data_IF_611111728746
#
_entry.id   IF_611111728746
#
_cell.length_a   1.000
_cell.length_b   1.000
_cell.length_c   1.000
_cell.angle_alpha   90.00
_cell.angle_beta   90.00
_cell.angle_gamma   90.00
#
_symmetry.space_group_name_H-M   'P 1'
#
loop_
_entity.id
_entity.type
_entity.pdbx_description
1 polymer ?
#
# COMPACT_ATOMS: atom_id res chain seq x y z
N UNK A 1 -53.19 2.06 -28.64
CA UNK A 1 -52.55 1.97 -27.78
C UNK A 1 -52.43 1.32 -26.67
N UNK A 2 -51.12 0.28 -27.09
CA UNK A 2 -51.01 -0.74 -25.92
C UNK A 2 -50.45 0.15 -24.31
N UNK A 3 -50.73 0.30 -23.43
CA UNK A 3 -50.30 0.93 -22.16
C UNK A 3 -48.69 0.01 -22.31
N UNK A 4 -47.63 0.53 -22.55
CA UNK A 4 -46.65 0.06 -22.27
C UNK A 4 -46.58 -0.17 -20.43
N UNK A 5 -46.68 -1.62 -20.43
CA UNK A 5 -46.75 -2.21 -18.76
C UNK A 5 -45.35 -1.62 -18.35
N UNK A 6 -45.28 -0.23 -17.32
CA UNK A 6 -43.91 -0.12 -16.50
C UNK A 6 -43.21 -1.55 -15.79
N UNK A 7 -42.01 -1.89 -16.26
CA UNK A 7 -41.22 -2.90 -15.58
C UNK A 7 -41.28 -2.51 -14.15
N UNK A 8 -41.72 -2.97 -13.35
CA UNK A 8 -41.11 -3.02 -11.96
C UNK A 8 -40.10 -3.59 -11.45
N UNK A 9 -39.20 -2.89 -11.37
CA UNK A 9 -37.82 -3.61 -10.48
C UNK A 9 -37.75 -3.68 -9.01
N UNK A 10 -38.64 -3.20 -8.23
CA UNK A 10 -38.71 -3.08 -6.72
C UNK A 10 -37.92 -3.76 -6.21
N UNK A 11 -37.34 -4.01 -5.47
CA UNK A 11 -36.18 -5.01 -4.41
C UNK A 11 -35.39 -5.93 -5.35
N UNK A 12 -35.63 -6.14 -6.45
CA UNK A 12 -34.74 -6.45 -7.25
C UNK A 12 -33.03 -6.15 -7.57
N UNK A 13 -32.36 -7.45 -7.49
CA UNK A 13 -31.26 -7.00 -7.50
C UNK A 13 -30.33 -6.64 -8.42
N UNK A 14 -29.83 -6.18 -8.99
CA UNK A 14 -29.10 -5.17 -9.95
C UNK A 14 -27.50 -5.51 -10.25
N UNK A 15 -26.86 -5.88 -10.76
CA UNK A 15 -25.57 -6.18 -11.00
C UNK A 15 -24.83 -5.53 -11.90
N UNK A 16 -23.81 -5.01 -11.73
CA UNK A 16 -22.75 -3.77 -12.45
C UNK A 16 -21.19 -4.39 -12.34
N UNK A 17 -21.09 -4.91 -13.49
CA UNK A 17 -19.13 -4.81 -13.30
C UNK A 17 -19.08 -3.43 -14.20
N UNK A 18 -17.45 -3.27 -13.75
CA UNK A 18 -17.26 -1.82 -14.34
C UNK A 18 -15.84 -2.08 -14.51
N UNK A 19 -15.54 -2.35 -16.28
CA UNK A 19 -14.35 -2.14 -16.21
C UNK A 19 -13.74 -0.87 -16.69
N UNK A 20 -12.72 0.04 -15.76
CA UNK A 20 -12.75 1.35 -15.57
C UNK A 20 -10.83 2.07 -16.39
N UNK A 21 -11.55 2.91 -16.81
CA UNK A 21 -10.34 3.54 -18.05
C UNK A 21 -10.17 4.72 -17.71
N UNK A 22 -9.42 5.53 -18.35
CA UNK A 22 -9.43 7.38 -17.97
C UNK A 22 -10.18 8.46 -18.67
N UNK A 23 -10.76 6.85 -20.16
CA UNK A 23 -11.49 7.91 -20.80
C UNK A 23 -12.88 7.21 -21.41
N UNK A 24 -12.81 6.00 -21.06
CA UNK A 24 -14.22 5.39 -21.08
C UNK A 24 -14.31 4.17 -20.10
N UNK A 25 -15.38 4.18 -19.37
CA UNK A 25 -15.76 2.55 -18.84
C UNK A 25 -16.31 1.48 -19.41
N UNK A 26 -16.19 0.56 -19.54
CA UNK A 26 -16.73 -0.47 -20.24
C UNK A 26 -17.51 -1.27 -18.90
N UNK A 27 -18.89 -0.95 -19.36
CA UNK A 27 -20.07 -1.29 -18.28
C UNK A 27 -20.76 -2.71 -18.45
N UNK A 28 -21.44 -3.80 -17.65
CA UNK A 28 -22.26 -4.95 -17.61
C UNK A 28 -22.81 -5.21 -16.46
N UNK A 29 -24.18 -5.19 -16.77
CA UNK A 29 -24.93 -5.18 -15.86
C UNK A 29 -26.04 -6.45 -16.06
N UNK A 30 -26.64 -7.18 -15.21
CA UNK A 30 -26.84 -8.39 -15.23
C UNK A 30 -27.77 -8.20 -14.03
N UNK A 31 -29.21 -8.71 -14.18
CA UNK A 31 -30.10 -8.93 -13.22
C UNK A 31 -29.99 -10.66 -12.42
N UNK A 32 -31.24 -10.84 -11.52
CA UNK A 32 -31.03 -12.49 -11.46
C UNK A 32 -31.28 -13.25 -11.90
N UNK A 33 -31.78 -13.12 -13.52
CA UNK A 33 -31.96 -14.16 -14.44
C UNK A 33 -30.78 -14.43 -15.46
N UNK A 34 -29.95 -13.18 -15.18
CA UNK A 34 -29.07 -13.06 -16.28
C UNK A 34 -28.27 -12.06 -16.70
N UNK A 35 -27.64 -12.14 -18.05
CA UNK A 35 -27.02 -10.72 -18.97
C UNK A 35 -27.75 -9.67 -19.42
N UNK A 36 -27.80 -9.11 -19.25
CA UNK A 36 -28.99 -7.53 -19.59
C UNK A 36 -28.34 -7.08 -20.35
N UNK A 37 -27.27 -6.27 -20.44
CA UNK A 37 -26.16 -5.48 -21.01
C UNK A 37 -24.98 -5.08 -21.21
N UNK A 38 -24.36 -4.87 -22.03
CA UNK A 38 -22.89 -4.65 -21.94
C UNK A 38 -23.05 -3.32 -23.11
N UNK A 39 -22.28 -2.35 -22.78
CA UNK A 39 -22.07 -1.08 -23.36
C UNK A 39 -21.01 -0.13 -22.45
N UNK A 40 -20.37 1.22 -23.80
CA UNK A 40 -19.60 1.56 -22.73
C UNK A 40 -20.44 2.89 -22.82
N UNK A 41 -19.55 4.07 -21.68
CA UNK A 41 -19.90 5.51 -21.25
C UNK A 41 -18.61 5.97 -21.25
N UNK A 42 -18.81 7.37 -20.60
CA UNK A 42 -17.64 8.02 -20.20
C UNK A 42 -17.56 8.10 -19.23
N UNK A 43 -16.61 8.46 -18.53
CA UNK A 43 -16.38 8.23 -17.11
C UNK A 43 -16.76 8.87 -15.69
N UNK A 44 -18.27 8.79 -15.30
CA UNK A 44 -19.28 9.49 -15.51
C UNK A 44 -20.22 8.50 -14.13
N UNK A 45 -20.09 8.68 -13.12
CA UNK A 45 -20.98 8.00 -12.33
C UNK A 45 -22.52 8.45 -12.07
N UNK A 46 -22.58 10.01 -12.49
CA UNK A 46 -23.64 9.84 -12.59
C UNK A 46 -24.26 10.00 -13.80
N UNK A 47 -23.75 9.48 -14.83
CA UNK A 47 -24.46 8.77 -16.17
C UNK A 47 -24.85 7.15 -15.79
N UNK A 48 -23.85 6.42 -15.02
CA UNK A 48 -24.42 5.68 -15.09
C UNK A 48 -25.56 5.53 -13.55
N UNK A 49 -25.72 6.22 -12.51
CA UNK A 49 -26.86 5.81 -11.84
C UNK A 49 -27.75 6.74 -12.26
N UNK A 50 -28.02 7.43 -13.46
CA UNK A 50 -28.84 7.98 -14.09
C UNK A 50 -29.61 6.63 -15.15
N UNK A 51 -28.67 5.72 -15.91
CA UNK A 51 -29.17 4.75 -16.50
C UNK A 51 -29.98 3.89 -15.95
N UNK A 52 -29.16 3.51 -14.68
CA UNK A 52 -29.68 2.72 -13.63
C UNK A 52 -30.99 2.76 -13.36
N UNK A 53 -31.39 3.82 -12.85
CA UNK A 53 -32.69 4.15 -12.73
C UNK A 53 -33.66 4.32 -13.29
N UNK A 54 -33.08 5.04 -14.81
CA UNK A 54 -33.97 5.11 -15.95
C UNK A 54 -34.74 3.96 -15.94
N UNK A 55 -33.67 2.45 -16.27
CA UNK A 55 -33.95 1.35 -16.66
C UNK A 55 -34.80 0.34 -15.75
N UNK A 56 -34.16 0.96 -14.28
CA UNK A 56 -34.34 -0.31 -13.44
C UNK A 56 -35.14 0.23 -12.30
N UNK A 57 -36.11 0.84 -12.38
CA UNK A 57 -36.91 1.69 -11.03
C UNK A 57 -36.99 1.11 -9.75
N UNK A 58 -36.60 1.63 -8.59
CA UNK A 58 -36.72 0.88 -7.81
C UNK A 58 -36.34 -0.63 -7.46
N UNK A 59 -34.79 -0.51 -8.15
CA UNK A 59 -34.24 -1.74 -7.64
C UNK A 59 -32.99 -1.85 -6.96
N UNK A 60 -32.28 -2.62 -6.64
CA UNK A 60 -31.37 -2.41 -5.29
C UNK A 60 -30.17 -2.63 -6.34
N UNK A 61 -29.16 -1.66 -6.12
CA UNK A 61 -27.88 -1.69 -7.19
C UNK A 61 -26.55 -1.91 -6.41
N UNK A 62 -26.05 -2.93 -6.93
CA UNK A 62 -24.42 -3.39 -6.94
C UNK A 62 -23.70 -3.51 -7.63
N UNK A 63 -22.47 -2.89 -7.44
CA UNK A 63 -21.55 -2.75 -8.52
C UNK A 63 -20.56 -3.41 -8.00
N UNK A 64 -19.18 -3.57 -8.97
CA UNK A 64 -17.99 -3.74 -8.43
C UNK A 64 -17.30 -3.51 -9.55
N UNK A 65 -15.56 -3.17 -9.37
CA UNK A 65 -14.56 -2.37 -10.27
C UNK A 65 -13.41 -3.13 -9.55
N UNK A 66 -12.44 -3.07 -10.90
CA UNK A 66 -11.35 -4.16 -10.08
C UNK A 66 -10.20 -2.73 -9.42
N UNK A 67 -9.53 -3.10 -8.32
CA UNK A 67 -8.54 -2.12 -7.88
C UNK A 67 -7.50 -1.46 -8.54
N UNK A 68 -7.32 -0.06 -8.91
CA UNK A 68 -6.49 0.16 -9.95
C UNK A 68 -5.68 2.12 -9.71
N UNK A 69 -5.38 2.46 -10.62
CA UNK A 69 -5.18 3.69 -10.71
C UNK A 69 -5.93 4.17 -10.21
N UNK A 70 -7.25 4.46 -10.52
CA UNK A 70 -8.62 4.90 -9.59
C UNK A 70 -8.71 5.40 -8.69
N UNK A 71 -8.35 4.60 -8.11
CA UNK A 71 -8.53 4.35 -6.21
C UNK A 71 -9.90 4.46 -5.83
N UNK A 72 -10.37 4.98 -5.31
CA UNK A 72 -11.39 4.62 -4.39
C UNK A 72 -12.76 5.43 -4.68
N UNK A 73 -12.17 7.21 -5.30
CA UNK A 73 -13.27 8.16 -5.46
C UNK A 73 -14.47 7.56 -6.38
N UNK A 74 -15.14 6.55 -6.91
CA UNK A 74 -15.67 5.73 -8.21
C UNK A 74 -16.79 5.04 -6.71
N UNK A 75 -16.00 4.66 -6.12
CA UNK A 75 -16.68 3.58 -4.58
C UNK A 75 -17.52 4.80 -4.11
N UNK A 76 -16.80 5.41 -3.52
CA UNK A 76 -17.74 6.17 -2.91
C UNK A 76 -18.33 7.44 -3.19
N UNK A 77 -18.14 7.61 -4.52
CA UNK A 77 -19.46 8.46 -5.15
C UNK A 77 -21.21 7.64 -6.11
N UNK A 78 -20.39 6.18 -6.12
CA UNK A 78 -21.57 5.02 -6.20
C UNK A 78 -22.32 4.89 -4.84
N UNK A 79 -21.39 4.69 -4.08
CA UNK A 79 -22.65 4.67 -2.48
C UNK A 79 -23.30 5.81 -1.71
N UNK A 80 -22.73 7.22 -2.48
CA UNK A 80 -23.25 8.27 -1.87
C UNK A 80 -24.40 8.53 -2.69
N UNK A 81 -24.64 8.37 -3.70
CA UNK A 81 -25.85 8.07 -4.49
C UNK A 81 -26.89 6.34 -4.46
N UNK A 82 -26.11 5.97 -3.33
CA UNK A 82 -27.80 4.79 -3.19
C UNK A 82 -27.10 3.30 -3.90
N UNK A 83 -26.05 3.24 -4.66
CA UNK A 83 -25.34 1.88 -5.49
C UNK A 83 -24.18 1.53 -3.60
N UNK A 84 -24.46 0.02 -3.79
CA UNK A 84 -23.60 -0.41 -3.18
C UNK A 84 -22.23 -1.03 -4.04
N UNK A 85 -21.05 -1.00 -3.53
CA UNK A 85 -19.72 -0.78 -4.46
C UNK A 85 -18.74 -1.70 -3.46
N UNK A 86 -18.40 -2.80 -4.25
CA UNK A 86 -17.47 -3.67 -4.17
C UNK A 86 -15.99 -3.18 -4.90
N UNK A 87 -15.30 -3.12 -4.40
CA UNK A 87 -13.58 -3.12 -5.33
C UNK A 87 -12.80 -4.30 -4.78
N UNK A 88 -12.11 -4.88 -5.90
CA UNK A 88 -12.18 -6.08 -5.53
C UNK A 88 -10.48 -6.04 -5.93
N UNK A 89 -9.70 -6.72 -5.35
CA UNK A 89 -8.18 -6.74 -6.09
C UNK A 89 -7.86 -8.05 -7.15
N UNK A 90 -7.63 -7.36 -8.18
CA UNK A 90 -7.73 -7.81 -9.41
C UNK A 90 -7.10 -9.69 -9.36
N UNK A 91 -6.66 -10.02 -8.21
CA UNK A 91 -5.68 -11.00 -8.63
C UNK A 91 -6.67 -11.93 -7.82
N UNK A 92 -7.80 -11.58 -7.08
CA UNK A 92 -8.48 -12.63 -6.67
C UNK A 92 -10.01 -12.16 -6.83
N UNK A 93 -9.85 -12.29 -8.63
CA UNK A 93 -11.01 -12.50 -9.50
C UNK A 93 -11.04 -13.46 -10.12
N UNK A 94 -11.93 -14.55 -10.23
CA UNK A 94 -12.11 -15.80 -10.17
C UNK A 94 -12.62 -15.96 -12.23
N UNK A 95 -11.03 -16.76 -12.86
CA UNK A 95 -10.94 -15.78 -14.51
C UNK A 95 -10.84 -17.65 -15.23
N UNK A 96 -11.37 -17.83 -15.97
CA UNK A 96 -11.66 -18.85 -16.80
C UNK A 96 -10.22 -19.21 -17.72
N UNK A 97 -9.77 -20.26 -17.64
CA UNK A 97 -8.73 -20.44 -18.46
C UNK A 97 -8.30 -19.91 -20.24
N UNK A 98 -9.91 -20.09 -21.02
CA UNK A 98 -10.39 -19.39 -22.06
C UNK A 98 -10.15 -17.85 -22.28
N UNK A 99 -10.72 -17.22 -20.78
CA UNK A 99 -10.29 -16.00 -20.96
C UNK A 99 -8.98 -15.40 -20.25
N UNK A 100 -8.16 -15.92 -20.10
CA UNK A 100 -6.65 -15.91 -20.15
C UNK A 100 -6.52 -15.20 -21.16
N UNK A 101 -6.71 -16.20 -22.59
CA UNK A 101 -6.09 -15.80 -23.59
C UNK A 101 -6.74 -14.82 -23.97
N UNK A 102 -7.79 -14.07 -23.95
CA UNK A 102 -8.54 -13.02 -24.89
C UNK A 102 -9.21 -11.75 -24.17
N UNK A 103 -7.79 -10.95 -23.39
CA UNK A 103 -8.07 -9.70 -23.01
C UNK A 103 -8.47 -8.82 -24.08
N UNK A 104 -10.18 -8.67 -23.41
CA UNK A 104 -10.82 -7.25 -24.00
C UNK A 104 -11.65 -6.99 -23.00
N UNK A 105 -11.49 -5.32 -22.79
CA UNK A 105 -12.41 -4.89 -21.80
C UNK A 105 -13.48 -5.33 -21.41
N UNK A 106 -14.74 -5.70 -22.62
CA UNK A 106 -16.12 -6.29 -22.46
C UNK A 106 -16.37 -7.45 -22.21
N UNK A 107 -15.05 -8.08 -22.18
CA UNK A 107 -14.83 -9.75 -21.11
C UNK A 107 -14.65 -9.39 -19.59
N UNK A 108 -13.82 -8.61 -19.24
CA UNK A 108 -13.37 -8.24 -17.86
C UNK A 108 -14.60 -7.73 -17.03
N UNK A 109 -15.63 -6.16 -17.99
CA UNK A 109 -16.68 -6.27 -17.08
C UNK A 109 -17.96 -6.94 -17.02
N UNK A 110 -18.08 -7.95 -17.75
CA UNK A 110 -19.15 -8.96 -17.63
C UNK A 110 -18.52 -9.92 -16.76
N UNK A 111 -17.17 -10.60 -16.76
CA UNK A 111 -16.34 -11.37 -15.84
C UNK A 111 -16.68 -10.72 -14.22
N UNK A 112 -16.75 -9.80 -13.98
CA UNK A 112 -16.88 -8.79 -12.30
C UNK A 112 -18.50 -8.98 -12.43
N UNK A 113 -19.63 -8.55 -13.67
CA UNK A 113 -20.90 -8.43 -13.11
C UNK A 113 -21.11 -10.05 -12.82
N UNK A 114 -21.00 -10.95 -13.30
CA UNK A 114 -21.26 -12.55 -12.92
C UNK A 114 -20.88 -13.04 -11.63
N UNK A 115 -19.59 -12.32 -11.60
CA UNK A 115 -18.98 -12.91 -10.17
C UNK A 115 -19.57 -12.06 -8.89
N UNK A 116 -19.76 -10.87 -9.23
CA UNK A 116 -20.97 -10.15 -7.90
C UNK A 116 -21.94 -10.93 -7.88
N UNK A 117 -22.83 -11.67 -8.68
CA UNK A 117 -23.73 -11.86 -8.75
C UNK A 117 -24.06 -13.52 -8.46
N UNK A 118 -23.19 -14.16 -8.68
CA UNK A 118 -22.48 -15.43 -7.88
C UNK A 118 -22.25 -15.30 -6.24
N UNK A 119 -22.16 -13.98 -5.82
CA UNK A 119 -21.45 -13.83 -4.42
C UNK A 119 -19.58 -14.69 -4.73
N UNK A 120 -18.88 -14.57 -5.86
CA UNK A 120 -17.30 -15.11 -6.10
C UNK A 120 -16.85 -13.82 -5.66
N UNK A 121 -16.92 -13.13 -5.17
CA UNK A 121 -15.79 -11.76 -5.06
C UNK A 121 -16.05 -11.38 -3.79
N UNK A 122 -14.43 -11.06 -3.11
CA UNK A 122 -14.31 -10.59 -1.65
C UNK A 122 -14.07 -9.09 -2.40
N UNK A 123 -14.49 -7.92 -1.47
CA UNK A 123 -14.48 -6.44 -1.43
C UNK A 123 -13.10 -6.32 -0.71
N UNK A 124 -12.18 -5.37 -1.32
CA UNK A 124 -10.65 -4.96 -0.06
C UNK A 124 -11.43 -4.17 0.74
N UNK A 125 -10.43 -3.38 1.50
CA UNK A 125 -10.79 -2.23 2.67
C UNK A 125 -10.97 -1.13 2.49
N UNK A 126 -11.99 -0.39 2.06
CA UNK A 126 -11.90 0.84 1.16
C UNK A 126 -11.44 2.14 2.68
N UNK A 127 -11.05 2.55 2.57
CA UNK A 127 -10.70 3.68 3.58
C UNK A 127 -11.04 4.86 3.94
N UNK A 128 -11.36 5.58 4.29
CA UNK A 128 -12.32 7.02 4.92
C UNK A 128 -11.41 7.76 3.94
N UNK A 129 -12.21 8.71 3.62
CA UNK A 129 -11.22 9.63 2.46
C UNK A 129 -10.06 10.45 3.16
N UNK A 130 -10.02 10.71 4.21
CA UNK A 130 -9.69 11.54 5.25
C UNK A 130 -7.99 10.76 5.40
N UNK A 131 -8.34 9.52 5.69
CA UNK A 131 -7.16 8.28 5.94
C UNK A 131 -6.11 7.88 4.64
N UNK A 132 -7.23 8.46 3.12
CA UNK A 132 -6.41 7.83 2.09
C UNK A 132 -5.40 9.63 1.52
N UNK A 133 -6.01 10.57 2.05
CA UNK A 133 -5.14 11.75 2.27
C UNK A 133 -3.89 11.73 2.83
N UNK A 134 -3.97 11.30 4.18
CA UNK A 134 -3.00 11.06 5.25
C UNK A 134 -1.88 10.00 4.87
N UNK A 135 -2.73 9.06 4.38
CA UNK A 135 -1.91 7.69 3.31
C UNK A 135 -0.77 8.44 2.27
N UNK A 136 -1.49 9.63 1.43
CA UNK A 136 -0.85 9.82 0.53
C UNK A 136 0.48 10.92 1.25
N UNK A 137 0.17 11.74 1.78
CA UNK A 137 1.48 12.80 2.21
C UNK A 137 2.49 11.38 2.94
N UNK A 138 2.48 10.65 3.55
CA UNK A 138 3.33 9.27 3.97
C UNK A 138 3.98 8.96 3.16
N UNK A 139 3.24 8.62 1.75
CA UNK A 139 4.05 7.77 0.34
C UNK A 139 4.09 8.97 -0.26
N UNK A 140 4.21 10.07 -0.08
CA UNK A 140 4.90 11.10 -1.13
C UNK A 140 6.62 11.25 -0.37
N UNK A 141 6.11 10.96 1.13
CA UNK A 141 7.22 11.19 1.58
C UNK A 141 8.42 10.12 1.56
N UNK A 142 7.83 8.95 1.45
CA UNK A 142 8.63 7.89 0.93
C UNK A 142 9.34 7.62 -0.20
N UNK A 143 8.49 8.09 -0.89
CA UNK A 143 8.91 8.88 -2.77
C UNK A 143 10.13 9.75 -2.26
N UNK A 144 9.76 10.72 -1.93
CA UNK A 144 11.11 11.62 -1.81
C UNK A 144 11.96 10.50 -1.66
N UNK A 145 12.04 9.96 -0.06
CA UNK A 145 13.12 9.33 0.06
C UNK A 145 13.95 8.51 -0.95
N UNK A 146 13.57 7.76 -1.61
CA UNK A 146 13.74 7.06 -2.25
C UNK A 146 14.35 7.75 -3.48
N UNK A 147 13.85 8.63 -4.04
CA UNK A 147 14.32 9.84 -4.96
C UNK A 147 15.75 10.80 -4.61
N UNK A 148 15.94 10.62 -3.25
CA UNK A 148 16.95 11.18 -2.67
C UNK A 148 18.05 10.35 -2.71
N UNK A 149 17.90 9.05 -2.77
CA UNK A 149 18.94 7.80 -2.54
C UNK A 149 19.25 7.78 -3.91
N UNK A 150 18.44 7.83 -4.95
CA UNK A 150 19.09 7.89 -5.98
C UNK A 150 19.66 8.90 -6.64
N UNK A 151 19.26 10.13 -6.48
CA UNK A 151 20.66 10.97 -6.15
C UNK A 151 21.66 10.76 -6.04
N UNK A 152 21.70 10.81 -4.33
CA UNK A 152 23.10 10.41 -3.24
C UNK A 152 23.86 8.92 -4.41
N UNK A 153 23.20 7.85 -5.07
CA UNK A 153 23.99 7.16 -5.58
C UNK A 153 24.76 7.59 -7.07
N UNK A 154 23.93 8.57 -7.69
CA UNK A 154 24.17 9.06 -9.02
C UNK A 154 25.17 10.03 -8.97
N UNK A 155 25.02 11.17 -8.02
CA UNK A 155 26.73 11.46 -7.69
C UNK A 155 27.99 10.61 -7.52
N UNK A 156 27.47 9.95 -6.38
CA UNK A 156 28.63 8.90 -6.03
C UNK A 156 29.41 7.89 -7.49
N UNK A 157 28.09 8.24 -8.20
CA UNK A 157 28.87 6.79 -9.78
C UNK A 157 29.53 8.02 -10.48
N UNK A 158 28.89 9.09 -10.62
CA UNK A 158 29.75 10.49 -11.65
C UNK A 158 31.29 10.11 -10.68
N UNK A 159 31.11 10.96 -9.45
CA UNK A 159 32.37 10.55 -9.04
C UNK A 159 33.28 9.76 -9.04
N UNK A 160 32.70 8.20 -9.12
CA UNK A 160 33.76 7.14 -9.31
C UNK A 160 33.87 7.23 -10.63
N UNK A 161 33.27 7.61 -11.52
CA UNK A 161 33.38 7.29 -13.20
C UNK A 161 34.00 8.25 -14.15
N UNK A 162 34.72 9.63 -12.95
CA UNK A 162 35.53 10.57 -13.41
C UNK A 162 36.95 10.13 -12.00
N UNK A 163 36.94 9.11 -11.47
CA UNK A 163 38.83 8.61 -11.07
C UNK A 163 38.43 9.16 -9.58
N UNK A 164 37.52 10.39 -8.84
CA UNK A 164 38.00 10.92 -8.17
C UNK A 164 37.09 10.15 -6.62
N UNK A 165 38.36 9.83 -5.87
CA UNK A 165 38.83 8.85 -4.73
C UNK A 165 37.65 9.59 -3.63
N UNK A 166 37.00 8.97 -3.13
CA UNK A 166 35.84 9.27 -2.23
C UNK A 166 36.02 8.59 -0.86
N UNK A 167 36.50 9.91 0.38
CA UNK A 167 36.82 9.32 1.29
C UNK A 167 35.93 8.34 1.93
N UNK A 168 36.62 7.75 3.07
CA UNK A 168 36.06 5.96 3.43
C UNK A 168 34.18 7.34 4.69
N UNK A 169 33.88 6.18 4.55
CA UNK A 169 32.86 6.59 5.55
C UNK A 169 33.55 6.82 7.46
N UNK A 170 34.16 6.14 7.29
CA UNK A 170 35.01 6.64 9.20
C UNK A 170 35.97 7.90 8.71
N UNK A 171 36.36 8.34 7.75
CA UNK A 171 36.71 9.80 7.81
C UNK A 171 36.29 10.69 7.26
N UNK A 172 35.64 10.20 6.51
CA UNK A 172 34.26 11.63 6.56
C UNK A 172 32.89 10.84 6.47
N UNK A 173 31.75 11.33 7.20
CA UNK A 173 30.40 10.89 7.20
C UNK A 173 29.77 11.42 6.43
N UNK A 174 29.63 10.08 5.19
CA UNK A 174 29.14 10.19 4.12
C UNK A 174 27.81 10.96 4.24
N UNK A 175 27.19 12.08 3.17
CA UNK A 175 26.05 13.06 3.25
C UNK A 175 26.33 14.05 4.46
N UNK A 176 27.17 14.27 5.51
CA UNK A 176 27.21 15.22 6.31
C UNK A 176 27.50 16.61 5.49
N UNK A 177 27.68 17.55 6.32
CA UNK A 177 27.96 19.01 5.90
C UNK A 177 28.85 19.02 5.26
N UNK A 178 30.41 17.94 6.35
CA UNK A 178 31.37 18.23 5.68
C UNK A 178 31.72 18.02 4.12
N UNK A 179 30.98 16.79 3.99
CA UNK A 179 31.41 15.59 2.71
C UNK A 179 30.63 16.50 1.74
N UNK A 180 29.60 16.93 1.93
CA UNK A 180 28.80 17.77 0.75
C UNK A 180 29.78 19.32 -0.06
N UNK A 181 30.35 20.04 1.21
CA UNK A 181 31.14 21.15 1.35
C UNK A 181 32.77 20.32 0.05
N UNK A 182 33.18 19.08 0.65
CA UNK A 182 34.26 18.33 -0.08
C UNK A 182 33.70 18.27 -1.56
N UNK A 183 32.03 17.74 -1.47
CA UNK A 183 31.78 17.81 -3.11
C UNK A 183 31.90 19.03 -3.94
N UNK A 184 31.60 19.83 -3.38
CA UNK A 184 31.33 21.59 -3.67
C UNK A 184 32.47 21.77 -3.99
N UNK A 185 33.55 21.63 -3.46
CA UNK A 185 35.08 21.94 -3.81
C UNK A 185 35.72 21.16 -5.42
N UNK A 186 34.99 19.84 -5.52
CA UNK A 186 35.62 19.24 -6.35
C UNK A 186 35.92 19.67 -7.78
N UNK A 187 36.74 20.06 -8.38
CA UNK A 187 36.49 20.57 -9.98
C UNK A 187 37.29 18.83 -10.94
N UNK A 188 36.32 19.34 -12.11
CA UNK A 188 36.42 18.74 -13.39
C UNK A 188 36.98 19.17 -14.23
N UNK A 189 37.85 18.50 -15.54
CA UNK A 189 38.41 18.85 -16.53
C UNK A 189 37.95 19.86 -16.86
N UNK A 190 35.94 20.03 -17.09
CA UNK A 190 35.39 20.77 -17.91
C UNK A 190 34.63 21.61 -17.32
N UNK A 191 34.21 23.02 -17.37
CA UNK A 191 33.14 23.62 -17.04
C UNK A 191 31.25 22.92 -16.91
N UNK A 192 31.26 21.76 -18.43
CA UNK A 192 30.19 21.22 -18.13
C UNK A 192 30.23 19.97 -17.14
N UNK A 193 31.48 19.48 -16.82
CA UNK A 193 31.29 18.64 -15.53
C UNK A 193 30.92 19.26 -14.50
N UNK A 194 31.60 19.96 -13.58
CA UNK A 194 31.15 21.03 -12.93
C UNK A 194 29.43 21.13 -12.53
N UNK A 195 29.23 21.96 -14.23
CA UNK A 195 27.85 22.37 -13.75
C UNK A 195 26.96 20.78 -13.51
N UNK A 196 27.30 19.83 -14.01
CA UNK A 196 26.04 18.45 -14.30
C UNK A 196 26.41 18.26 -12.73
N UNK A 197 27.83 18.26 -11.75
CA UNK A 197 27.96 17.55 -10.69
C UNK A 197 26.92 18.87 -9.52
N UNK A 198 27.10 19.96 -9.76
CA UNK A 198 26.51 21.58 -9.50
C UNK A 198 25.01 20.73 -9.38
N UNK A 199 24.35 20.65 -10.24
CA UNK A 199 22.83 20.08 -10.66
C UNK A 199 22.74 19.22 -9.64
N UNK A 200 23.11 18.26 -9.88
CA UNK A 200 22.79 17.18 -8.95
C UNK A 200 22.91 17.47 -7.10
N UNK A 201 23.65 18.23 -6.82
CA UNK A 201 24.06 18.76 -5.19
C UNK A 201 22.84 19.93 -5.46
N UNK A 202 22.08 20.64 -6.18
CA UNK A 202 20.96 21.19 -5.80
C UNK A 202 19.66 20.75 -5.72
N UNK A 203 19.76 19.12 -6.81
CA UNK A 203 18.81 18.41 -6.69
C UNK A 203 18.68 17.77 -5.54
N UNK A 204 20.27 17.34 -4.67
CA UNK A 204 19.88 17.01 -3.52
C UNK A 204 19.44 17.36 -2.54
N UNK A 205 20.29 18.77 -2.23
CA UNK A 205 19.55 19.77 -1.18
C UNK A 205 17.96 20.34 -1.07
N UNK A 206 17.37 20.23 -2.69
CA UNK A 206 15.97 20.21 -2.70
C UNK A 206 14.94 19.47 -1.90
N UNK A 207 15.72 18.04 -2.36
CA UNK A 207 14.88 16.99 -1.78
C UNK A 207 15.03 17.09 -0.49
N UNK A 208 15.98 17.06 0.24
CA UNK A 208 16.45 17.53 1.72
C UNK A 208 15.28 18.78 2.22
N UNK A 209 14.93 19.41 1.62
CA UNK A 209 13.94 20.67 1.77
C UNK A 209 12.69 19.99 2.18
N UNK A 210 12.14 19.75 1.18
CA UNK A 210 11.16 18.76 0.78
C UNK A 210 10.83 17.75 1.37
N UNK A 211 11.99 16.92 2.15
CA UNK A 211 11.83 15.59 2.98
C UNK A 211 11.62 16.65 4.26
N UNK A 212 12.53 17.69 4.81
CA UNK A 212 12.38 18.39 5.85
C UNK A 212 10.28 19.04 5.82
N UNK A 213 10.07 19.72 5.14
CA UNK A 213 8.80 19.81 4.95
C UNK A 213 7.87 19.05 5.40
N UNK A 214 8.06 17.56 4.50
CA UNK A 214 7.10 16.75 5.10
C UNK A 214 7.04 15.90 6.55
N UNK A 215 8.53 16.20 6.72
CA UNK A 215 8.41 15.54 8.13
C UNK A 215 8.00 16.22 9.35
N UNK A 216 7.64 17.61 8.87
CA UNK A 216 7.15 18.61 9.88
C UNK A 216 5.13 18.21 9.74
N UNK A 217 4.99 17.87 8.38
CA UNK A 217 3.56 18.30 8.04
C UNK A 217 3.04 16.40 8.68
N UNK A 218 4.02 15.80 8.61
CA UNK A 218 3.61 14.37 9.70
C UNK A 218 3.77 14.28 11.06
N UNK A 219 4.76 15.14 11.56
CA UNK A 219 4.99 15.25 12.83
C UNK A 219 3.19 16.20 13.47
N UNK A 220 3.01 17.56 12.57
CA UNK A 220 1.89 17.83 12.62
C UNK A 220 0.41 17.24 12.98
N UNK A 221 0.69 16.16 11.70
CA UNK A 221 -0.60 15.34 11.66
C UNK A 221 -0.55 14.12 13.11
N UNK A 222 0.21 13.83 13.31
CA UNK A 222 0.75 12.61 14.48
C UNK A 222 0.65 13.37 16.19
N UNK A 223 -0.08 14.74 16.19
CA UNK A 223 -0.65 15.39 17.23
C UNK A 223 -1.68 15.50 17.13
N UNK A 224 -2.77 15.62 16.03
CA UNK A 224 -4.30 15.78 16.08
C UNK A 224 -5.42 14.66 16.82
N UNK A 225 -5.76 15.23 17.41
CA UNK A 225 -6.77 14.19 18.23
C UNK A 225 -7.19 12.42 17.40
N UNK A 226 -7.40 13.01 16.25
CA UNK A 226 -7.09 11.14 15.23
C UNK A 226 -5.87 10.56 15.65
N UNK A 227 -4.85 11.12 15.92
CA UNK A 227 -3.63 10.15 15.66
C UNK A 227 -2.78 10.00 16.94
N UNK A 228 -3.03 11.63 18.05
CA UNK A 228 -1.88 11.36 19.03
C UNK A 228 -2.13 10.14 20.31
N UNK A 229 -3.39 9.57 20.05
CA UNK A 229 -3.44 8.61 21.30
C UNK A 229 -2.71 7.38 21.09
N UNK A 230 -3.05 6.83 19.53
CA UNK A 230 -2.37 6.06 18.39
C UNK A 230 -0.78 5.88 18.60
N UNK A 231 -0.38 6.89 18.64
CA UNK A 231 0.92 7.43 18.52
C UNK A 231 1.44 7.47 19.60
N UNK A 232 1.12 7.63 20.86
CA UNK A 232 1.33 7.68 21.96
C UNK A 232 1.50 5.96 22.15
N UNK A 233 0.71 5.71 22.21
CA UNK A 233 0.52 3.74 22.34
C UNK A 233 1.60 2.84 22.02
N UNK A 234 1.75 2.94 20.47
CA UNK A 234 2.75 2.64 19.51
C UNK A 234 4.10 2.83 19.92
N UNK A 235 4.21 4.23 20.61
CA UNK A 235 5.88 4.55 20.41
C UNK A 235 6.21 4.08 21.79
N UNK A 236 5.35 3.22 22.63
CA UNK A 236 5.84 2.39 23.65
C UNK A 236 6.36 0.94 22.84
N UNK A 237 5.91 0.74 21.91
CA UNK A 237 6.69 -0.52 21.50
C UNK A 237 7.94 -0.13 20.80
N UNK A 238 8.98 -0.89 21.78
CA UNK A 238 10.73 -1.05 21.13
C UNK A 238 10.49 -1.36 19.61
N UNK A 239 11.54 0.26 18.93
CA UNK A 239 12.07 0.47 17.67
C UNK A 239 10.91 1.17 17.17
N UNK A 240 9.31 1.89 17.46
CA UNK A 240 8.72 2.14 16.93
C UNK A 240 8.92 3.74 17.03
N UNK A 241 9.51 4.81 16.55
CA UNK A 241 9.16 5.86 16.47
C UNK A 241 7.70 6.47 16.04
N UNK A 242 7.86 8.06 16.27
CA UNK A 242 6.37 8.61 16.04
C UNK A 242 6.07 8.84 13.83
N UNK A 243 7.32 8.82 13.50
CA UNK A 243 7.11 8.17 11.85
C UNK A 243 6.54 6.79 11.28
N UNK A 244 7.33 6.15 12.03
CA UNK A 244 7.19 4.79 12.02
C UNK A 244 5.46 4.10 12.52
N UNK A 245 4.88 4.51 13.32
CA UNK A 245 3.77 4.88 14.35
C UNK A 245 2.61 5.29 13.06
N UNK A 246 3.13 6.40 12.23
CA UNK A 246 2.13 6.76 11.53
C UNK A 246 2.32 6.20 10.50
N UNK A 247 3.27 5.46 9.95
CA UNK A 247 3.07 4.91 8.49
C UNK A 247 2.47 3.37 9.06
N UNK A 248 2.25 2.90 9.82
CA UNK A 248 1.82 1.94 10.42
C UNK A 248 0.26 2.30 10.58
N UNK A 249 -0.23 3.05 11.23
CA UNK A 249 -1.78 3.74 11.48
C UNK A 249 -1.96 4.28 10.12
N UNK A 250 -1.47 4.39 9.31
CA UNK A 250 -2.19 5.43 7.65
C UNK A 250 -2.04 3.87 7.17
N UNK A 251 -1.59 3.08 7.01
CA UNK A 251 -1.05 1.90 6.03
C UNK A 251 -2.29 0.90 6.57
N UNK A 252 -2.12 0.66 7.48
CA UNK A 252 -2.90 -0.89 8.28
C UNK A 252 -4.58 -0.52 8.53
N UNK A 253 -4.44 0.99 8.43
CA UNK A 253 -6.21 1.78 9.01
C UNK A 253 -6.48 1.18 10.07
N UNK A 254 -7.98 0.50 10.17
CA UNK A 254 -8.06 -0.15 11.32
C UNK A 254 -7.89 -1.37 11.46
N UNK A 255 -7.47 -2.00 12.60
CA UNK A 255 -6.66 -2.88 13.56
C UNK A 255 -8.00 -4.26 13.49
N UNK A 256 -8.78 -3.84 13.46
CA UNK A 256 -10.36 -4.70 14.00
C UNK A 256 -10.40 -5.65 12.91
N UNK A 257 -10.04 -5.20 11.03
CA UNK A 257 -9.85 -5.59 10.32
C UNK A 257 -9.23 -6.77 10.16
N UNK A 258 -8.42 -7.19 10.95
CA UNK A 258 -7.51 -8.59 10.72
C UNK A 258 -7.84 -9.47 12.11
N UNK A 259 -8.96 -10.48 11.79
CA UNK A 259 -9.27 -11.46 12.75
C UNK A 259 -8.18 -11.76 13.46
N UNK A 260 -7.28 -12.36 12.84
CA UNK A 260 -5.80 -13.23 13.32
C UNK A 260 -4.90 -12.65 12.80
N UNK A 261 -3.84 -13.27 13.43
CA UNK A 261 -2.13 -12.41 13.33
C UNK A 261 -1.57 -12.81 11.85
N UNK A 262 -2.53 -14.14 11.87
CA UNK A 262 -1.99 -14.56 9.85
C UNK A 262 -2.50 -13.98 9.68
N UNK A 263 -3.67 -13.15 8.86
CA UNK A 263 -3.86 -12.78 8.15
C UNK A 263 -3.46 -10.90 8.03
N UNK A 264 -2.67 -10.38 9.26
CA UNK A 264 -2.27 -9.02 9.52
C UNK A 264 -0.48 -9.55 9.04
N UNK A 265 -0.06 -10.28 9.27
CA UNK A 265 1.34 -11.04 8.64
C UNK A 265 1.50 -10.95 7.44
N UNK A 266 0.48 -12.18 6.74
CA UNK A 266 -0.22 -12.28 4.94
C UNK A 266 -0.31 -10.60 4.89
N UNK A 267 -0.71 -9.93 4.59
CA UNK A 267 -1.26 -8.30 4.25
C UNK A 267 0.35 -7.64 4.52
N UNK A 268 1.46 -7.56 5.16
CA UNK A 268 2.13 -6.81 5.49
C UNK A 268 2.93 -7.72 4.44
N UNK A 269 3.18 -9.27 4.11
CA UNK A 269 3.79 -10.08 3.50
C UNK A 269 5.47 -10.46 4.59
N UNK A 270 4.86 -11.14 5.73
CA UNK A 270 5.86 -11.41 6.28
C UNK A 270 6.00 -13.08 6.40
N UNK A 271 5.30 -13.85 5.46
CA UNK A 271 5.27 -14.82 5.58
C UNK A 271 6.33 -15.40 4.65
N UNK A 272 6.57 -16.26 4.59
CA UNK A 272 7.19 -17.28 3.29
C UNK A 272 6.54 -17.47 2.23
N UNK A 273 6.62 -17.54 0.87
CA UNK A 273 6.11 -18.00 0.13
C UNK A 273 6.52 -19.45 -0.05
N UNK A 274 5.08 -20.23 -0.13
CA UNK A 274 5.22 -21.59 0.07
C UNK A 274 3.88 -22.10 -1.12
N UNK A 275 5.00 -22.33 -2.27
CA UNK A 275 5.01 -23.30 -3.64
C UNK A 275 4.61 -24.83 -2.88
N UNK A 276 3.61 -25.06 -2.93
CA UNK A 276 3.04 -26.65 -2.72
C UNK A 276 2.60 -27.18 -3.61
N UNK A 277 3.08 -28.01 -4.52
CA UNK A 277 2.59 -29.02 -5.50
C UNK A 277 2.78 -30.37 -5.18
N UNK A 278 2.04 -31.09 -4.31
CA UNK A 278 1.97 -32.80 -3.76
C UNK A 278 2.83 -32.88 -3.05
N UNK A 279 3.91 -33.71 -2.97
CA UNK A 279 5.06 -34.02 -1.92
C UNK A 279 6.04 -33.21 -1.73
N UNK A 280 6.52 -32.31 -2.62
CA UNK A 280 7.00 -31.10 -2.09
C UNK A 280 6.91 -29.97 -1.56
N UNK A 281 6.98 -29.60 -0.55
CA UNK A 281 6.95 -27.75 0.01
C UNK A 281 8.28 -27.21 -0.34
N UNK A 282 7.85 -26.48 -1.37
CA UNK A 282 9.56 -25.42 -1.21
C UNK A 282 8.90 -24.26 -0.81
N UNK A 283 9.64 -23.76 0.06
CA UNK A 283 9.44 -22.88 1.27
C UNK A 283 10.52 -21.65 0.60
N UNK A 284 9.52 -20.99 -0.47
CA UNK A 284 10.33 -20.17 -1.07
C UNK A 284 10.71 -18.65 -0.39
N UNK A 285 11.08 -17.52 -1.10
CA UNK A 285 11.43 -16.27 0.00
C UNK A 285 10.05 -15.32 0.08
N UNK A 286 10.11 -14.40 0.69
CA UNK A 286 8.61 -13.55 0.89
C UNK A 286 7.89 -13.14 0.12
N UNK A 287 6.64 -13.44 0.37
CA UNK A 287 5.70 -13.60 -0.99
C UNK A 287 5.68 -12.10 -1.40
N UNK A 288 5.66 -12.02 -2.71
CA UNK A 288 5.70 -10.58 -3.85
C UNK A 288 4.13 -10.14 -3.43
N UNK A 289 3.19 -10.88 -3.27
CA UNK A 289 1.76 -9.73 -3.05
C UNK A 289 1.44 -9.50 -1.57
N UNK A 290 2.46 -8.30 -1.40
CA UNK A 290 2.65 -8.10 0.04
C UNK A 290 2.95 -6.45 0.32
N UNK A 291 2.36 -6.09 0.91
CA UNK A 291 2.84 -4.59 1.16
C UNK A 291 4.21 -4.07 1.54
N UNK A 292 4.97 -4.21 0.61
CA UNK A 292 6.60 -4.46 1.11
C UNK A 292 6.83 -3.12 1.73
N UNK A 293 6.17 -2.00 1.45
CA UNK A 293 6.62 -0.49 2.64
C UNK A 293 6.49 -1.17 4.22
N UNK A 294 5.76 -1.78 4.29
CA UNK A 294 5.24 -2.14 6.10
C UNK A 294 6.49 -3.25 6.02
N UNK A 295 6.69 -3.69 5.50
CA UNK A 295 7.03 -4.92 5.37
C UNK A 295 8.91 -4.24 5.96
N UNK A 296 9.20 -3.15 5.01
CA UNK A 296 10.33 -2.37 5.27
C UNK A 296 10.40 -1.79 6.24
N UNK A 297 9.58 -1.37 6.30
CA UNK A 297 9.57 -0.39 7.57
C UNK A 297 9.48 -1.09 9.14
N UNK A 298 8.88 -2.38 9.31
CA UNK A 298 8.80 -3.35 10.45
C UNK A 298 10.58 -4.01 10.48
N UNK A 299 10.82 -4.49 9.17
CA UNK A 299 12.36 -5.01 9.72
C UNK A 299 13.44 -4.04 10.34
N UNK A 300 13.37 -2.69 9.48
CA UNK A 300 14.14 -1.49 10.28
C UNK A 300 13.84 -0.59 11.49
N UNK A 301 12.96 -1.47 11.70
CA UNK A 301 11.92 -1.12 12.89
C UNK A 301 12.80 -2.05 14.02
N UNK A 302 12.50 -3.36 13.50
CA UNK A 302 12.82 -5.01 14.63
C UNK A 302 14.46 -5.14 14.97
N UNK A 303 15.45 -3.93 14.12
CA UNK A 303 16.80 -4.25 14.24
C UNK A 303 16.64 -2.94 15.40
N UNK A 304 16.63 -2.07 15.41
CA UNK A 304 16.38 -1.12 16.78
C UNK A 304 15.63 -1.70 17.62
N UNK A 305 14.48 -2.63 17.38
CA UNK A 305 13.83 -3.57 18.78
C UNK A 305 14.94 -4.57 19.85
N UNK A 306 15.43 -5.57 18.87
CA UNK A 306 16.21 -6.31 19.21
C UNK A 306 17.40 -5.85 20.47
N UNK A 307 17.51 -3.98 20.50
CA UNK A 307 18.32 -3.97 20.69
C UNK A 307 18.04 -3.05 22.57
N UNK A 308 16.83 -3.44 22.66
CA UNK A 308 16.04 -2.27 23.51
C UNK A 308 14.94 -3.27 24.35
N UNK A 309 14.59 -4.59 23.89
CA UNK A 309 13.98 -5.40 24.30
C UNK A 309 14.36 -6.81 24.65
N UNK A 310 14.68 -7.04 25.83
CA UNK A 310 15.70 -7.97 26.17
C UNK A 310 14.95 -9.57 25.50
N UNK A 311 13.92 -10.00 25.50
CA UNK A 311 12.98 -11.54 24.92
C UNK A 311 13.06 -11.17 23.19
N UNK A 312 12.97 -9.93 23.19
CA UNK A 312 13.19 -9.65 21.07
C UNK A 312 15.03 -10.05 21.03
N UNK A 313 15.69 -9.91 21.75
CA UNK A 313 17.27 -10.04 21.59
C UNK A 313 17.07 -11.59 21.98
N UNK A 314 17.01 -12.48 22.72
CA UNK A 314 17.18 -13.69 22.73
C UNK A 314 16.18 -14.44 22.21
N UNK A 315 15.51 -14.03 21.56
CA UNK A 315 14.52 -15.06 20.51
C UNK A 315 15.59 -14.49 18.93
N UNK A 316 15.98 -13.32 18.50
CA UNK A 316 16.71 -13.21 17.72
C UNK A 316 18.26 -14.07 17.49
N UNK A 317 19.18 -14.38 18.69
CA UNK A 317 20.29 -15.17 19.00
C UNK A 317 19.83 -16.43 18.66
N UNK A 318 18.70 -17.13 19.47
CA UNK A 318 17.80 -18.27 18.86
C UNK A 318 18.20 -18.72 17.72
N UNK A 319 17.59 -18.16 16.98
CA UNK A 319 17.56 -17.93 15.42
C UNK A 319 18.51 -18.13 14.59
N UNK A 320 19.67 -17.09 14.89
CA UNK A 320 20.40 -16.91 14.31
C UNK A 320 21.51 -18.29 14.89
N UNK A 321 21.18 -19.20 15.68
CA UNK A 321 21.69 -20.61 15.54
C UNK A 321 21.19 -21.60 14.62
N UNK A 322 20.12 -21.44 14.22
CA UNK A 322 19.72 -22.22 13.11
C UNK A 322 19.57 -21.58 11.20
N UNK A 323 19.76 -20.03 11.86
CA UNK A 323 19.31 -19.60 10.06
C UNK A 323 20.11 -18.36 9.97
N UNK A 324 20.35 -17.49 8.59
CA UNK A 324 21.03 -16.04 8.73
C UNK A 324 20.53 -15.31 9.45
N UNK A 325 21.22 -14.15 9.42
CA UNK A 325 20.74 -12.66 10.43
C UNK A 325 20.02 -12.01 9.78
N UNK A 326 19.75 -12.11 8.27
CA UNK A 326 18.99 -11.80 7.50
C UNK A 326 17.66 -12.25 7.41
N UNK A 327 17.50 -13.67 7.60
CA UNK A 327 16.00 -14.40 7.95
C UNK A 327 15.76 -14.27 9.38
N UNK A 328 16.53 -14.35 10.05
CA UNK A 328 16.05 -14.25 11.64
C UNK A 328 15.29 -12.67 11.69
N UNK A 329 15.58 -11.98 11.52
CA UNK A 329 15.28 -10.70 11.57
C UNK A 329 13.79 -10.53 11.17
N UNK A 330 13.42 -11.24 9.93
CA UNK A 330 12.08 -11.63 9.25
C UNK A 330 11.03 -12.36 10.42
N UNK A 331 11.37 -12.87 11.37
CA UNK A 331 10.89 -13.93 12.26
C UNK A 331 10.57 -12.29 12.99
N UNK A 332 11.72 -11.92 13.69
CA UNK A 332 11.52 -10.60 14.86
C UNK A 332 10.35 -9.72 13.86
N UNK A 333 10.36 -9.56 13.30
CA UNK A 333 9.53 -8.53 12.50
C UNK A 333 8.23 -9.11 12.66
N UNK A 334 7.98 -10.40 12.54
CA UNK A 334 6.96 -10.97 12.87
C UNK A 334 6.35 -11.12 14.04
N UNK A 335 7.00 -11.42 15.36
CA UNK A 335 7.03 -11.18 16.57
C UNK A 335 6.41 -9.49 17.11
N UNK A 336 7.38 -8.64 16.18
CA UNK A 336 7.01 -7.34 16.59
C UNK A 336 5.89 -6.96 16.48
N UNK A 337 5.24 -7.30 14.81
CA UNK A 337 4.26 -7.21 14.19
C UNK A 337 2.95 -7.24 15.22
N UNK A 338 3.03 -8.89 15.99
CA UNK A 338 2.23 -9.30 16.95
C UNK A 338 2.19 -7.92 17.83
N UNK A 339 3.01 -7.97 19.20
CA UNK A 339 2.94 -6.80 19.83
C UNK A 339 2.27 -5.33 19.09
N UNK A 340 2.81 -4.72 17.93
CA UNK A 340 1.78 -4.28 17.77
C UNK A 340 0.62 -4.12 17.65
N UNK A 341 -0.10 -5.58 17.46
CA UNK A 341 -0.84 -5.47 16.94
C UNK A 341 -2.32 -5.69 18.19
N UNK A 342 -1.41 -6.40 19.32
CA UNK A 342 -1.70 -6.36 20.67
C UNK A 342 -1.97 -5.23 20.98
N UNK A 343 -0.86 -4.53 21.41
CA UNK A 343 -1.30 -2.65 21.53
C UNK A 343 -2.68 -1.96 20.84
N UNK A 344 -2.33 -1.90 19.65
CA UNK A 344 -3.75 -1.76 18.78
C UNK A 344 -5.21 -2.14 19.56
N UNK A 345 -4.96 -3.38 19.43
CA UNK A 345 -6.34 -4.27 19.82
C UNK A 345 -7.22 -3.64 21.24
N UNK A 346 -5.93 -3.93 22.12
CA UNK A 346 -6.72 -3.44 23.23
C UNK A 346 -6.43 -2.47 24.19
N UNK A 347 -5.72 -1.05 22.94
CA UNK A 347 -5.92 0.21 23.47
C UNK A 347 -4.62 0.24 24.65
N UNK A 348 -3.54 -0.99 24.79
CA UNK A 348 -2.71 -0.52 26.29
C UNK A 348 -1.02 -0.50 26.07
N UNK A 349 -0.46 0.09 27.06
CA UNK A 349 0.80 0.37 26.26
C UNK A 349 1.72 -0.81 26.57
N UNK A 350 2.83 -0.86 25.51
CA UNK A 350 3.48 -2.19 25.94
C UNK A 350 4.26 -1.95 27.17
N UNK A 351 4.81 -3.33 27.60
CA UNK A 351 5.02 -3.49 28.55
C UNK A 351 6.32 -4.82 28.22
N UNK A 352 7.60 -4.20 28.49
CA UNK A 352 8.43 -5.09 28.41
C UNK A 352 8.45 -6.44 29.53
N UNK A 353 8.52 -7.47 28.78
CA UNK A 353 8.39 -8.72 30.11
C UNK A 353 9.84 -9.01 30.42
N UNK A 354 9.99 -9.05 31.50
CA UNK A 354 10.86 -9.75 32.11
C UNK A 354 11.07 -11.20 32.10
N UNK A 355 11.59 -11.85 31.38
CA UNK A 355 11.35 -13.01 31.41
C UNK A 355 12.43 -13.44 32.60
N UNK A 356 11.71 -13.90 34.45
CA UNK A 356 12.67 -14.12 35.27
C UNK A 356 12.97 -15.44 35.10
#
# INVERSE_FOLDING_TARGET
MLKRNKLDFTGQPIYVGLDVHKKSWSVSIWTQHGPYKSFSQPPEVGKLVHYLRHHFPGAQYYSTYEAGYCGFWIHNQLREKGVDCLVVNPADVPTKNKERKTKRDRIDCRKLSRSLRNGDLEGIYVPPRGKVEDRSLIRTRLSMVRKQTRCKNQIKAMLLFYGVVIPEQREMGHWSRRFIRWIEGIRMERVSGDMALQIHLEELCHLRQIIAKLNRAILALSRTDEYRSWVLLLRTVPGISTLTAMILLTEIGEIGRFPSIDELTNYVGLIPDTDGSGEKEHVGGVTQRSHSQLRWVLIEASWRAIQKDPALMMAFEQYCKRMRKTKAIIKIARKLLNRIRYVLKNRSEYVAAVLE
#
